data_IF_838485460923
#
_entry.id   IF_838485460923
#
_cell.length_a   1.000
_cell.length_b   1.000
_cell.length_c   1.000
_cell.angle_alpha   90.00
_cell.angle_beta   90.00
_cell.angle_gamma   90.00
#
_symmetry.space_group_name_H-M   'P 1'
#
loop_
_entity.id
_entity.type
_entity.pdbx_description
1 polymer ?
#
# COMPACT_ATOMS: atom_id res chain seq x y z
N UNK A 1 -3.85 79.74 -39.13
CA UNK A 1 -3.66 79.41 -37.41
C UNK A 1 -4.04 77.96 -37.73
N UNK A 2 -2.68 77.15 -37.42
CA UNK A 2 -2.80 75.49 -37.54
C UNK A 2 -2.67 74.60 -38.88
N UNK A 3 -1.81 73.64 -38.85
CA UNK A 3 -0.86 73.59 -38.53
C UNK A 3 -0.56 71.80 -39.15
N UNK A 4 0.60 71.91 -40.00
CA UNK A 4 0.83 70.31 -40.94
C UNK A 4 1.11 68.97 -39.69
N UNK A 5 0.15 68.15 -40.28
CA UNK A 5 1.23 66.80 -39.83
C UNK A 5 1.06 65.89 -40.28
N UNK A 6 1.98 65.22 -40.85
CA UNK A 6 2.63 64.14 -40.95
C UNK A 6 2.36 62.62 -40.13
N UNK A 7 2.01 61.21 -40.92
CA UNK A 7 2.36 60.31 -40.19
C UNK A 7 1.97 59.15 -41.35
N UNK A 8 3.06 58.95 -41.93
CA UNK A 8 3.23 57.49 -41.66
C UNK A 8 3.08 56.89 -40.85
N UNK A 9 2.42 55.45 -41.42
CA UNK A 9 2.24 54.64 -40.50
C UNK A 9 3.02 53.11 -41.15
N UNK A 10 3.88 52.71 -40.36
CA UNK A 10 4.90 51.63 -40.88
C UNK A 10 4.12 50.53 -40.78
N UNK A 11 4.23 49.70 -41.78
CA UNK A 11 4.07 47.72 -42.03
C UNK A 11 4.50 47.80 -40.86
N UNK A 12 4.03 46.78 -39.78
CA UNK A 12 4.60 45.62 -38.88
C UNK A 12 3.24 44.17 -39.29
N UNK A 13 4.34 43.45 -40.08
CA UNK A 13 3.96 42.15 -40.73
C UNK A 13 3.97 41.45 -39.13
N UNK A 14 2.99 40.89 -38.66
CA UNK A 14 3.04 39.74 -37.70
C UNK A 14 3.42 38.67 -38.05
N UNK A 15 4.59 37.93 -37.81
CA UNK A 15 5.14 36.82 -37.77
C UNK A 15 4.62 35.77 -36.96
N UNK A 16 3.62 35.28 -36.54
CA UNK A 16 2.72 34.35 -36.21
C UNK A 16 4.08 32.62 -36.02
N UNK A 17 4.89 33.25 -35.13
CA UNK A 17 5.49 31.87 -34.75
C UNK A 17 4.85 30.81 -34.03
N UNK A 18 4.79 29.84 -34.75
CA UNK A 18 4.33 28.25 -34.31
C UNK A 18 5.13 28.00 -33.53
N UNK A 19 5.26 28.47 -32.22
CA UNK A 19 6.36 27.84 -31.61
C UNK A 19 5.18 26.62 -30.83
N UNK A 20 5.88 25.59 -31.28
CA UNK A 20 5.72 23.86 -31.01
C UNK A 20 5.71 23.86 -29.51
N UNK A 21 4.77 24.26 -28.95
CA UNK A 21 4.60 23.57 -27.30
C UNK A 21 4.71 21.79 -27.49
N UNK A 22 6.00 21.61 -27.22
CA UNK A 22 6.11 20.25 -26.85
C UNK A 22 6.16 19.95 -25.43
N UNK A 23 5.06 19.14 -25.54
CA UNK A 23 4.91 18.89 -23.64
C UNK A 23 6.12 17.82 -23.47
N UNK A 24 6.98 18.65 -22.89
CA UNK A 24 8.09 18.21 -21.70
C UNK A 24 7.06 17.17 -20.89
N UNK A 25 7.58 15.64 -20.99
CA UNK A 25 7.08 15.04 -19.99
C UNK A 25 7.24 15.59 -18.15
N UNK A 26 6.24 16.11 -18.16
CA UNK A 26 6.19 16.26 -16.36
C UNK A 26 6.88 15.68 -15.62
N UNK A 27 8.03 16.22 -15.10
CA UNK A 27 8.95 15.52 -14.20
C UNK A 27 8.44 15.24 -13.17
N UNK A 28 8.19 14.08 -12.40
CA UNK A 28 7.42 13.68 -11.56
C UNK A 28 7.50 14.49 -10.31
N UNK A 29 7.47 15.19 -8.90
CA UNK A 29 7.99 16.03 -8.45
C UNK A 29 8.65 14.77 -7.42
N UNK A 30 9.64 15.41 -6.83
CA UNK A 30 11.05 13.99 -6.21
C UNK A 30 9.89 13.74 -4.98
N UNK A 31 9.97 12.18 -4.58
CA UNK A 31 9.02 11.22 -3.56
C UNK A 31 10.02 12.75 -2.84
N UNK A 32 8.96 12.24 -1.18
CA UNK A 32 9.84 13.18 0.10
C UNK A 32 10.62 12.34 0.78
N UNK A 33 11.98 13.26 0.91
CA UNK A 33 13.30 12.35 1.46
C UNK A 33 13.49 12.28 2.51
N UNK A 34 12.16 12.61 3.98
CA UNK A 34 12.50 12.21 4.98
C UNK A 34 11.88 10.46 5.22
N UNK A 35 12.70 10.13 5.91
CA UNK A 35 12.59 8.69 6.66
C UNK A 35 11.90 8.71 7.80
N UNK A 36 10.76 8.00 8.13
CA UNK A 36 10.03 7.85 9.24
C UNK A 36 11.36 7.10 10.22
N UNK A 37 11.23 7.79 11.88
CA UNK A 37 11.69 7.56 13.04
C UNK A 37 11.13 6.12 13.59
N UNK A 38 12.04 5.04 13.35
CA UNK A 38 11.11 3.39 13.53
C UNK A 38 12.62 2.96 15.09
N UNK A 39 11.65 2.82 15.64
CA UNK A 39 12.21 2.04 16.63
C UNK A 39 11.61 0.70 17.34
N UNK A 40 12.98 -0.03 17.08
CA UNK A 40 12.57 -1.39 18.22
C UNK A 40 12.70 -1.40 19.44
N UNK A 41 11.73 -1.74 20.12
CA UNK A 41 11.91 -1.61 21.34
C UNK A 41 11.53 -2.87 22.47
N UNK A 42 12.00 -3.18 23.52
CA UNK A 42 11.76 -3.60 24.48
C UNK A 42 10.72 -3.02 25.34
N UNK A 43 9.15 -3.26 24.42
CA UNK A 43 8.29 -2.93 24.87
C UNK A 43 7.85 -3.24 27.07
N UNK A 44 7.40 -2.48 27.48
CA UNK A 44 6.57 -2.35 28.51
C UNK A 44 5.61 -3.63 28.91
N UNK A 45 5.75 -4.54 30.12
CA UNK A 45 4.73 -5.94 30.18
C UNK A 45 3.37 -5.53 29.71
N UNK A 46 2.88 -4.23 30.02
CA UNK A 46 1.39 -4.24 30.18
C UNK A 46 1.40 -3.22 28.28
N UNK A 47 2.17 -3.01 27.38
CA UNK A 47 1.66 -2.95 26.27
C UNK A 47 2.26 -3.77 25.61
N UNK A 48 2.88 -5.58 25.99
CA UNK A 48 3.17 -6.54 25.52
C UNK A 48 1.78 -7.67 25.60
N UNK A 49 0.76 -6.97 26.80
CA UNK A 49 -0.06 -7.90 27.22
C UNK A 49 -1.50 -7.39 25.83
N UNK A 50 -1.50 -6.19 25.82
CA UNK A 50 -2.42 -5.94 24.67
C UNK A 50 -2.50 -6.42 23.33
N UNK A 51 -1.29 -6.48 22.65
CA UNK A 51 -1.19 -7.01 21.44
C UNK A 51 -0.84 -8.36 21.60
N UNK A 52 -1.05 -9.17 22.68
CA UNK A 52 -0.76 -10.22 22.69
C UNK A 52 -2.67 -10.98 22.87
N UNK A 53 -3.49 -10.46 23.51
CA UNK A 53 -4.63 -10.19 23.93
C UNK A 53 -5.27 -10.55 23.01
N UNK A 54 -5.22 -9.56 21.94
CA UNK A 54 -6.02 -9.22 20.44
C UNK A 54 -5.60 -10.28 19.56
N UNK A 55 -4.13 -10.45 19.57
CA UNK A 55 -3.81 -11.91 18.76
C UNK A 55 -4.60 -13.48 19.62
N UNK A 56 -4.69 -13.78 20.82
CA UNK A 56 -5.33 -14.95 21.42
C UNK A 56 -6.62 -14.34 21.00
N UNK A 57 -7.12 -13.49 21.22
CA UNK A 57 -8.87 -13.34 21.11
C UNK A 57 -9.08 -13.62 19.87
N UNK A 58 -8.73 -13.68 18.81
CA UNK A 58 -8.84 -13.53 16.99
C UNK A 58 -8.37 -15.16 17.12
N UNK A 59 -7.48 -15.66 17.52
CA UNK A 59 -7.02 -17.31 17.35
C UNK A 59 -8.13 -18.11 17.87
N UNK A 60 -8.79 -17.42 18.82
CA UNK A 60 -10.15 -18.09 19.62
C UNK A 60 -11.53 -18.22 18.85
N UNK A 61 -11.37 -17.23 18.60
CA UNK A 61 -12.82 -16.88 17.07
C UNK A 61 -12.51 -17.73 16.02
N UNK A 62 -11.41 -17.88 15.59
CA UNK A 62 -11.12 -18.51 14.26
C UNK A 62 -11.28 -19.67 14.39
N UNK A 63 -11.13 -20.38 15.82
CA UNK A 63 -11.33 -21.66 15.99
C UNK A 63 -12.59 -21.97 16.84
N UNK A 64 -12.93 -21.39 16.89
CA UNK A 64 -14.98 -21.44 17.05
C UNK A 64 -15.02 -21.83 18.85
N UNK A 65 -14.04 -21.37 19.71
CA UNK A 65 -13.35 -21.34 21.18
C UNK A 65 -13.51 -20.35 21.73
N UNK A 66 -13.86 -18.99 20.75
CA UNK A 66 -14.20 -17.71 21.79
C UNK A 66 -15.66 -16.85 20.70
N UNK A 67 -15.54 -15.79 21.64
CA UNK A 67 -16.47 -14.66 21.01
C UNK A 67 -16.11 -14.16 18.70
N UNK A 68 -17.58 -14.87 18.44
CA UNK A 68 -17.13 -13.99 16.92
C UNK A 68 -16.62 -12.93 16.41
N UNK A 69 -17.16 -12.05 17.71
CA UNK A 69 -16.78 -10.68 17.39
C UNK A 69 -15.61 -10.15 17.27
N UNK A 70 -14.54 -10.96 18.10
CA UNK A 70 -13.19 -10.79 17.48
C UNK A 70 -12.00 -10.90 16.36
N UNK A 71 -13.50 -11.35 15.30
CA UNK A 71 -13.22 -11.11 13.52
C UNK A 71 -13.35 -9.79 13.56
N UNK A 72 -13.94 -9.41 13.83
CA UNK A 72 -14.14 -7.70 13.65
C UNK A 72 -13.41 -6.59 13.82
N UNK A 73 -12.47 -7.67 15.16
CA UNK A 73 -10.63 -7.11 14.89
C UNK A 73 -10.17 -6.95 14.03
N UNK A 74 -10.37 -7.61 12.62
CA UNK A 74 -9.73 -7.91 11.18
C UNK A 74 -9.85 -6.35 10.53
N UNK A 75 -8.39 -6.09 10.38
CA UNK A 75 -7.88 -4.50 9.48
C UNK A 75 -8.65 -5.00 8.02
N UNK A 76 -9.60 -4.10 7.55
CA UNK A 76 -10.17 -4.43 6.26
C UNK A 76 -11.82 -4.86 6.48
N UNK A 77 -12.23 -5.20 7.83
CA UNK A 77 -13.43 -6.36 8.19
C UNK A 77 -13.16 -7.55 7.51
N UNK A 78 -14.21 -8.89 8.15
CA UNK A 78 -14.51 -9.82 7.72
C UNK A 78 -14.59 -9.88 6.05
N UNK A 79 -13.69 -10.52 5.36
CA UNK A 79 -13.73 -11.00 4.44
C UNK A 79 -13.56 -12.83 4.99
N UNK A 80 -14.80 -12.85 4.46
CA UNK A 80 -15.35 -14.63 5.42
C UNK A 80 -14.92 -15.64 4.04
N UNK A 81 -13.53 -15.60 3.11
CA UNK A 81 -13.08 -16.54 2.02
C UNK A 81 -11.59 -16.88 2.60
N UNK A 82 -11.15 -16.71 3.46
CA UNK A 82 -10.21 -17.78 3.87
C UNK A 82 -10.81 -18.82 3.88
N UNK A 83 -11.43 -20.44 3.72
CA UNK A 83 -11.60 -21.48 3.54
C UNK A 83 -10.96 -21.80 4.57
N UNK A 84 -11.26 -21.17 6.09
CA UNK A 84 -10.99 -22.01 7.44
C UNK A 84 -10.94 -23.17 7.70
N UNK A 85 -10.01 -24.05 7.24
CA UNK A 85 -9.87 -25.57 7.74
C UNK A 85 -9.87 -25.02 9.35
N UNK A 86 -10.97 -26.03 10.24
CA UNK A 86 -10.99 -26.12 11.45
C UNK A 86 -9.67 -25.68 11.65
N UNK A 87 -9.48 -24.86 12.64
CA UNK A 87 -8.18 -24.73 13.02
C UNK A 87 -8.29 -25.92 14.19
N UNK A 88 -8.24 -26.89 14.58
CA UNK A 88 -8.62 -27.40 15.82
C UNK A 88 -7.81 -27.77 17.41
N UNK A 89 -6.68 -26.87 16.78
CA UNK A 89 -5.28 -26.56 17.56
C UNK A 89 -4.43 -25.15 17.22
N UNK A 90 -4.19 -24.64 18.17
CA UNK A 90 -3.27 -23.73 17.82
C UNK A 90 -2.11 -23.01 19.04
N UNK A 91 -1.27 -22.55 18.79
CA UNK A 91 -0.39 -22.26 20.33
C UNK A 91 0.54 -21.26 19.26
N UNK A 92 1.04 -19.79 20.37
CA UNK A 92 1.70 -18.74 20.09
C UNK A 92 3.42 -19.13 20.40
N UNK A 93 4.20 -19.57 18.78
CA UNK A 93 5.56 -20.37 19.23
C UNK A 93 6.50 -19.08 18.95
N UNK A 94 6.20 -17.73 18.86
CA UNK A 94 7.49 -16.95 19.17
C UNK A 94 6.71 -15.57 19.18
N UNK A 95 7.22 -14.76 18.89
CA UNK A 95 7.09 -13.15 19.04
C UNK A 95 8.24 -12.40 18.80
N UNK A 96 8.07 -11.78 17.84
CA UNK A 96 9.32 -10.42 17.30
C UNK A 96 9.25 -9.26 17.97
N UNK A 97 10.32 -8.52 17.92
CA UNK A 97 10.83 -7.32 18.27
C UNK A 97 9.76 -6.88 17.69
N UNK A 98 8.84 -5.72 18.69
CA UNK A 98 7.69 -4.74 18.58
C UNK A 98 8.23 -3.69 18.12
N UNK A 99 7.86 -3.17 17.26
CA UNK A 99 8.14 -2.13 15.79
C UNK A 99 7.22 -1.20 16.08
N UNK A 100 8.11 0.29 16.37
CA UNK A 100 7.44 1.62 16.47
C UNK A 100 7.92 2.14 15.30
N UNK A 101 6.25 2.68 14.42
CA UNK A 101 7.09 4.01 13.55
C UNK A 101 6.19 4.77 13.38
N UNK A 102 7.16 6.04 13.75
CA UNK A 102 6.47 7.19 13.37
C UNK A 102 6.55 8.09 12.16
N UNK A 103 6.12 8.78 11.54
CA UNK A 103 6.18 9.45 10.31
C UNK A 103 4.92 10.58 9.77
N UNK A 104 5.10 11.09 9.05
CA UNK A 104 4.28 12.39 8.41
C UNK A 104 3.21 11.52 7.21
N UNK A 105 1.76 12.10 7.75
CA UNK A 105 0.58 11.38 6.88
C UNK A 105 1.17 12.10 5.75
N UNK A 106 1.13 13.42 5.27
CA UNK A 106 1.43 13.61 3.95
C UNK A 106 2.67 13.51 2.86
N UNK A 107 3.47 12.58 3.89
CA UNK A 107 4.84 11.48 3.20
C UNK A 107 4.07 9.91 2.32
N UNK A 108 3.19 9.57 3.52
CA UNK A 108 2.32 8.75 3.50
C UNK A 108 1.77 8.58 1.96
N UNK A 109 0.52 9.56 2.06
CA UNK A 109 -0.25 10.00 0.83
C UNK A 109 0.74 10.20 -0.91
N UNK A 110 1.91 10.84 -0.44
CA UNK A 110 3.13 11.21 -1.70
C UNK A 110 3.35 9.56 -1.93
N UNK A 111 3.84 8.73 -1.36
CA UNK A 111 4.25 7.57 -1.77
C UNK A 111 3.13 6.60 -2.68
N UNK A 112 1.78 7.00 -1.93
CA UNK A 112 0.94 5.83 -2.26
C UNK A 112 0.14 6.53 -3.97
N UNK A 113 0.08 8.03 -4.05
CA UNK A 113 -0.05 8.51 -5.21
C UNK A 113 1.07 8.47 -6.30
N UNK A 114 2.41 8.26 -5.78
CA UNK A 114 3.05 8.03 -6.93
C UNK A 114 3.46 6.63 -7.27
N UNK A 115 3.39 5.48 -6.28
CA UNK A 115 3.49 4.24 -6.77
C UNK A 115 1.52 4.01 -7.58
N UNK A 116 0.41 4.41 -7.17
CA UNK A 116 -0.52 4.15 -7.96
C UNK A 116 -0.73 5.07 -9.29
N UNK A 117 0.02 6.06 -9.67
CA UNK A 117 0.10 6.87 -10.44
C UNK A 117 0.87 6.05 -12.07
N UNK A 118 2.66 5.66 -11.10
CA UNK A 118 3.23 4.56 -11.90
C UNK A 118 2.48 3.28 -12.43
N UNK A 119 1.69 2.56 -11.62
CA UNK A 119 0.93 1.64 -11.75
C UNK A 119 -0.31 2.09 -12.79
N UNK A 120 -0.87 3.01 -12.75
CA UNK A 120 -1.75 2.89 -13.87
C UNK A 120 -1.23 3.63 -15.05
N UNK A 121 -0.01 4.27 -15.33
CA UNK A 121 0.92 4.15 -16.41
C UNK A 121 1.31 3.06 -17.06
N UNK A 122 1.90 2.35 -16.17
CA UNK A 122 2.48 0.75 -16.31
C UNK A 122 1.13 -0.15 -17.27
N UNK A 123 -0.22 0.30 -16.38
CA UNK A 123 -1.21 -0.68 -17.23
C UNK A 123 -1.77 -0.41 -18.37
N UNK A 124 -1.63 1.26 -18.71
CA UNK A 124 -2.00 1.91 -19.77
C UNK A 124 -1.14 1.63 -20.66
N UNK A 125 -0.04 1.30 -20.45
CA UNK A 125 1.01 0.91 -21.38
C UNK A 125 0.87 -0.28 -21.87
N UNK A 126 0.19 -1.22 -21.18
CA UNK A 126 -0.19 -2.88 -21.57
C UNK A 126 -0.99 -2.96 -21.97
N UNK A 127 -2.29 -2.06 -21.85
CA UNK A 127 -3.55 -2.40 -22.34
C UNK A 127 -3.34 -1.41 -23.77
N UNK A 128 -3.31 -0.43 -23.62
CA UNK A 128 -2.58 0.90 -24.89
C UNK A 128 -2.18 0.54 -26.13
N UNK A 129 -1.43 -0.91 -26.27
CA UNK A 129 -0.62 -0.97 -27.32
C UNK A 129 0.74 0.25 -27.11
N UNK A 130 1.90 -0.29 -27.53
CA UNK A 130 3.10 0.68 -27.54
C UNK A 130 2.32 1.45 -28.84
N UNK A 131 3.61 2.86 -29.00
CA UNK A 131 3.41 3.40 -30.19
C UNK A 131 3.84 2.55 -31.42
N UNK A 132 3.24 1.31 -31.48
CA UNK A 132 3.41 -0.05 -32.57
C UNK A 132 2.32 -0.92 -33.04
N UNK A 133 1.20 0.17 -32.50
CA UNK A 133 -0.33 -0.58 -32.90
C UNK A 133 -1.02 -0.04 -33.94
N UNK A 134 -0.84 -0.70 -35.06
CA UNK A 134 -1.70 0.47 -36.24
C UNK A 134 -2.58 -0.75 -36.34
N UNK A 135 -3.74 -0.57 -35.31
CA UNK A 135 -4.86 -0.94 -35.62
C UNK A 135 -6.31 -0.03 -34.59
N UNK A 136 -6.71 0.98 -35.54
CA UNK A 136 -7.78 1.63 -34.91
C UNK A 136 -8.76 1.18 -33.93
N UNK A 137 -9.05 -0.21 -34.22
CA UNK A 137 -10.32 -1.41 -33.89
C UNK A 137 -10.08 -2.08 -32.71
N UNK A 138 -8.83 -2.25 -31.95
CA UNK A 138 -8.30 -3.72 -31.64
C UNK A 138 -8.20 -3.39 -30.16
N UNK A 139 -8.86 -3.78 -29.05
CA UNK A 139 -8.12 -4.66 -28.11
C UNK A 139 -7.97 -5.28 -27.68
N UNK A 140 -6.47 -5.36 -28.58
CA UNK A 140 -5.61 -6.90 -28.14
C UNK A 140 -4.77 -6.65 -27.31
N UNK A 141 -5.12 -7.89 -26.54
CA UNK A 141 -4.06 -7.76 -25.15
C UNK A 141 -2.74 -8.31 -26.02
N UNK A 142 -1.92 -7.35 -26.25
CA UNK A 142 -0.53 -8.18 -26.80
C UNK A 142 -0.21 -9.11 -25.63
N UNK A 143 0.59 -10.03 -26.56
CA UNK A 143 1.80 -10.91 -25.39
C UNK A 143 3.12 -10.63 -24.97
N UNK A 144 2.90 -9.92 -23.75
CA UNK A 144 3.98 -9.33 -23.20
C UNK A 144 5.16 -10.09 -22.75
N UNK A 145 5.69 -9.96 -23.53
CA UNK A 145 7.49 -10.87 -22.94
C UNK A 145 7.57 -10.71 -21.50
N UNK A 146 7.95 -11.65 -20.87
CA UNK A 146 8.26 -11.25 -18.97
C UNK A 146 9.34 -9.79 -19.29
N UNK A 147 10.24 -10.11 -19.78
CA UNK A 147 11.08 -9.29 -19.84
C UNK A 147 11.03 -7.33 -20.17
N UNK A 148 9.78 -7.47 -21.29
CA UNK A 148 9.17 -6.06 -21.27
C UNK A 148 8.28 -5.51 -20.29
N UNK A 149 7.77 -6.61 -19.55
CA UNK A 149 6.61 -6.71 -18.41
C UNK A 149 7.39 -6.03 -17.04
N UNK A 150 8.46 -6.69 -17.52
CA UNK A 150 9.71 -6.03 -16.23
C UNK A 150 10.21 -4.66 -16.30
N UNK A 151 10.05 -4.03 -17.89
CA UNK A 151 10.43 -2.91 -17.81
C UNK A 151 9.82 -1.67 -17.72
N UNK A 152 8.47 -2.58 -17.92
CA UNK A 152 7.02 -1.50 -17.79
C UNK A 152 7.20 -1.14 -16.35
N UNK A 153 7.02 -2.45 -15.43
CA UNK A 153 7.01 -2.12 -13.99
C UNK A 153 8.02 -2.03 -12.98
N UNK A 154 8.94 -1.84 -13.69
CA UNK A 154 10.60 -1.20 -13.18
C UNK A 154 10.28 0.12 -12.46
N UNK A 155 9.22 1.28 -12.95
CA UNK A 155 9.01 2.81 -12.25
C UNK A 155 8.46 2.04 -10.91
N UNK A 156 7.65 1.55 -10.92
CA UNK A 156 6.62 0.92 -10.11
C UNK A 156 7.54 0.39 -8.52
N UNK A 157 8.09 -0.55 -8.88
CA UNK A 157 8.94 -1.49 -8.79
C UNK A 157 10.08 -0.23 -7.82
N UNK A 158 10.19 0.61 -8.33
CA UNK A 158 11.48 1.52 -7.83
C UNK A 158 11.16 2.49 -6.76
N UNK A 159 9.44 2.90 -7.43
CA UNK A 159 8.92 3.59 -6.25
C UNK A 159 8.46 2.87 -4.97
N UNK A 160 8.11 1.43 -4.48
CA UNK A 160 7.94 0.49 -4.21
C UNK A 160 9.21 0.38 -2.80
N UNK A 161 10.22 0.39 -3.35
CA UNK A 161 11.33 0.13 -2.61
C UNK A 161 11.85 1.43 -2.21
N UNK A 162 11.28 2.68 -2.49
CA UNK A 162 11.66 3.40 -2.23
C UNK A 162 10.69 3.84 -1.15
N UNK A 163 9.45 3.94 -0.84
CA UNK A 163 8.37 3.61 0.20
C UNK A 163 9.03 2.78 1.21
N UNK A 164 9.51 1.29 0.87
CA UNK A 164 9.56 0.93 1.94
C UNK A 164 11.19 0.68 2.92
N UNK A 165 12.19 1.91 1.89
CA UNK A 165 12.89 2.58 2.62
C UNK A 165 12.53 3.56 3.35
N UNK A 166 11.61 4.27 3.27
CA UNK A 166 11.15 5.55 3.85
C UNK A 166 10.46 5.13 5.13
N UNK A 167 9.21 4.54 5.22
CA UNK A 167 8.34 3.95 5.96
C UNK A 167 8.08 2.43 6.39
N UNK A 168 9.42 1.87 6.29
CA UNK A 168 9.99 0.60 6.28
C UNK A 168 8.11 -0.24 7.14
N UNK A 169 7.60 0.05 8.25
CA UNK A 169 6.73 -0.60 9.23
C UNK A 169 5.77 -0.41 8.63
N UNK A 170 5.08 0.69 7.88
CA UNK A 170 3.88 1.32 7.19
C UNK A 170 3.90 -0.12 6.13
N UNK A 171 4.65 0.37 5.18
CA UNK A 171 5.20 -0.60 3.45
C UNK A 171 5.06 -1.78 4.31
N UNK A 172 5.64 -2.18 4.88
CA UNK A 172 5.51 -3.94 5.43
C UNK A 172 3.91 -4.25 5.85
N UNK A 173 3.93 -3.69 6.70
CA UNK A 173 2.22 -3.90 6.83
C UNK A 173 1.08 -3.40 5.88
N UNK A 174 1.28 -2.65 4.96
CA UNK A 174 0.25 -2.55 3.50
C UNK A 174 0.95 -3.44 2.79
N UNK A 175 1.94 -3.92 2.76
CA UNK A 175 2.17 -5.13 1.75
C UNK A 175 2.51 -4.53 0.19
N UNK A 176 3.01 -3.02 0.81
CA UNK A 176 3.60 -2.78 -0.71
C UNK A 176 4.43 -3.16 -1.96
N UNK A 177 5.55 -4.50 -1.54
CA UNK A 177 5.90 -5.12 -2.01
C UNK A 177 5.27 -6.51 -3.03
N UNK A 178 4.02 -6.27 -2.49
CA UNK A 178 3.09 -7.56 -2.91
C UNK A 178 2.08 -7.32 -3.50
N UNK A 179 1.33 -8.16 -4.29
CA UNK A 179 0.30 -7.83 -5.22
C UNK A 179 -0.94 -7.26 -4.54
N UNK A 180 -1.16 -7.78 -3.55
CA UNK A 180 -2.26 -7.22 -2.65
C UNK A 180 -2.58 -6.06 -2.24
N UNK A 181 -1.30 -5.07 -2.78
CA UNK A 181 -1.30 -3.64 -2.19
C UNK A 181 -2.38 -3.14 -3.23
N UNK A 182 -2.43 -3.82 -4.31
CA UNK A 182 -3.17 -2.99 -5.33
C UNK A 182 -4.50 -3.45 -5.00
N UNK A 183 -4.76 -3.89 -4.62
CA UNK A 183 -6.50 -4.24 -3.88
C UNK A 183 -7.41 -2.62 -3.99
N UNK A 184 -8.63 -2.73 -4.24
CA UNK A 184 -8.68 -1.58 -3.99
C UNK A 184 -9.48 -1.72 -1.95
N UNK A 185 -9.73 -2.85 -1.82
CA UNK A 185 -9.94 -3.15 -0.66
C UNK A 185 -9.26 -3.12 0.03
N UNK A 186 -7.88 -2.76 0.41
CA UNK A 186 -6.81 -2.80 0.73
C UNK A 186 -6.96 -1.73 1.77
N UNK A 187 -6.92 -2.26 3.39
CA UNK A 187 -7.82 -1.36 4.30
C UNK A 187 -6.81 -0.44 4.78
N UNK A 188 -5.58 -0.53 4.68
CA UNK A 188 -4.53 0.61 4.64
C UNK A 188 -5.04 2.07 3.61
N UNK A 189 -5.74 1.66 2.45
CA UNK A 189 -6.46 2.58 1.91
C UNK A 189 -6.93 3.61 2.04
N UNK A 190 -8.15 2.73 2.76
CA UNK A 190 -9.14 3.61 3.77
C UNK A 190 -8.74 3.96 5.25
N UNK A 191 -7.37 3.33 5.93
CA UNK A 191 -6.88 4.11 6.75
C UNK A 191 -6.07 5.12 6.93
N UNK A 192 -5.34 5.99 5.50
CA UNK A 192 -4.91 6.66 5.00
C UNK A 192 -6.11 7.96 4.38
N UNK A 193 -7.26 7.59 3.85
CA UNK A 193 -7.85 8.32 3.48
C UNK A 193 -9.10 8.78 4.67
N UNK A 194 -9.08 8.44 5.76
CA UNK A 194 -9.86 8.47 7.19
C UNK A 194 -8.77 9.44 8.34
N UNK A 195 -7.43 9.12 7.67
CA UNK A 195 -6.17 9.62 8.38
C UNK A 195 -6.20 11.55 7.73
N UNK A 196 -6.96 11.92 5.93
CA UNK A 196 -6.88 13.04 5.40
C UNK A 196 -5.17 13.31 5.34
N UNK A 197 -5.02 14.71 4.46
CA UNK A 197 -4.01 14.75 3.47
C UNK A 197 -2.53 15.48 4.58
N UNK A 198 -2.90 15.74 5.79
CA UNK A 198 -1.77 15.87 6.69
C UNK A 198 -1.89 15.39 8.15
N UNK A 199 -0.48 15.36 8.84
CA UNK A 199 -0.68 15.82 10.36
C UNK A 199 0.63 14.32 10.25
N UNK A 200 1.02 14.02 12.05
CA UNK A 200 1.85 12.82 12.36
C UNK A 200 0.91 11.50 12.53
N UNK A 201 1.33 10.59 12.01
CA UNK A 201 0.49 8.70 12.41
C UNK A 201 2.25 8.48 13.41
N UNK A 202 1.39 7.55 13.74
CA UNK A 202 1.86 6.26 14.80
C UNK A 202 1.78 5.15 14.73
N UNK A 203 2.43 3.80 13.61
CA UNK A 203 1.99 2.81 13.72
C UNK A 203 2.98 1.82 14.42
N UNK A 204 2.04 0.97 15.20
CA UNK A 204 2.76 -0.07 16.58
C UNK A 204 2.60 -1.28 15.57
N UNK A 205 3.22 -2.36 15.39
CA UNK A 205 3.30 -4.06 14.87
C UNK A 205 4.49 -4.92 15.82
N UNK A 206 3.30 -6.03 16.02
CA UNK A 206 3.23 -6.73 16.90
C UNK A 206 3.00 -8.03 16.07
N UNK A 207 4.82 -8.97 15.78
CA UNK A 207 4.37 -10.13 14.91
C UNK A 207 4.82 -11.30 15.58
N UNK A 208 3.73 -11.96 15.52
CA UNK A 208 3.59 -13.54 16.46
C UNK A 208 3.29 -14.64 15.52
N UNK A 209 4.51 -15.54 15.71
CA UNK A 209 4.75 -16.85 15.04
C UNK A 209 3.36 -17.83 15.67
N UNK A 210 2.70 -18.21 14.78
CA UNK A 210 1.63 -19.62 15.59
C UNK A 210 1.76 -20.68 14.94
N UNK A 211 1.73 -21.28 15.31
CA UNK A 211 1.52 -22.94 15.31
C UNK A 211 0.23 -23.54 15.37
N UNK A 212 -0.77 -24.04 13.73
CA UNK A 212 -1.50 -24.53 13.13
C UNK A 212 -1.07 -26.18 13.16
N UNK A 213 -2.01 -26.84 13.72
CA UNK A 213 -2.90 -28.00 13.31
C UNK A 213 -3.59 -28.34 12.15
N UNK A 214 -3.74 -28.32 10.72
CA UNK A 214 -4.46 -28.45 9.81
C UNK A 214 -4.57 -29.56 9.30
N UNK A 215 -5.61 -30.27 8.87
CA UNK A 215 -6.06 -31.23 8.15
C UNK A 215 -6.38 -32.29 8.99
N UNK A 216 -7.88 -32.95 8.04
CA UNK A 216 -8.01 -34.25 8.96
C UNK A 216 -7.93 -35.06 10.02
N UNK A 217 -8.36 -36.28 10.82
CA UNK A 217 -7.99 -36.88 11.65
C UNK A 217 -6.83 -37.74 11.16
N UNK A 218 -6.66 -37.85 9.84
CA UNK A 218 -5.59 -39.04 9.07
C UNK A 218 -4.29 -38.06 8.49
N UNK A 219 -4.45 -37.29 8.12
CA UNK A 219 -3.14 -36.13 7.45
C UNK A 219 -2.95 -35.04 9.00
N UNK A 220 -2.95 -34.84 9.60
CA UNK A 220 -2.85 -33.14 10.75
C UNK A 220 -0.72 -32.81 10.00
N UNK A 221 -1.10 -31.75 9.79
CA UNK A 221 -0.17 -31.51 9.48
C UNK A 221 0.35 -30.05 10.19
N UNK A 222 1.39 -29.68 10.55
CA UNK A 222 1.66 -28.83 11.58
C UNK A 222 1.96 -27.29 10.16
N UNK A 223 1.35 -26.64 10.80
CA UNK A 223 2.12 -25.60 9.48
C UNK A 223 2.43 -23.69 10.20
N UNK A 224 3.06 -23.39 10.21
CA UNK A 224 3.38 -22.07 11.11
C UNK A 224 3.38 -21.03 10.39
N UNK A 225 2.85 -19.82 10.75
CA UNK A 225 2.56 -18.85 10.00
C UNK A 225 2.77 -17.35 10.90
N UNK A 226 2.75 -16.18 10.36
CA UNK A 226 2.83 -14.96 10.71
C UNK A 226 1.23 -14.56 11.19
N UNK A 227 0.74 -14.08 12.18
CA UNK A 227 0.36 -13.16 12.73
C UNK A 227 0.24 -12.04 13.72
N UNK A 228 -0.10 -11.29 12.40
CA UNK A 228 0.22 -9.26 13.05
C UNK A 228 -1.02 -8.68 13.49
N UNK A 229 -0.42 -8.08 14.35
CA UNK A 229 -1.40 -7.12 15.15
C UNK A 229 -1.01 -5.98 14.75
N UNK A 230 -2.12 -4.50 14.62
CA UNK A 230 -1.21 -3.40 14.33
C UNK A 230 -1.90 -2.64 14.96
N UNK A 231 -1.26 -1.53 15.59
CA UNK A 231 -2.41 -0.29 16.01
C UNK A 231 -2.20 1.02 15.07
N UNK A 232 -2.71 1.70 14.12
CA UNK A 232 -2.73 2.70 13.68
C UNK A 232 -3.09 4.01 14.40
N UNK A 233 -2.57 5.96 14.69
CA UNK A 233 -3.40 6.62 15.36
C UNK A 233 -2.28 7.66 14.95
N UNK A 234 -3.72 8.33 14.11
CA UNK A 234 -3.00 9.94 13.55
C UNK A 234 -4.52 10.41 13.45
N UNK A 235 -3.69 12.40 13.71
CA UNK A 235 -4.86 13.13 14.24
C UNK A 235 -6.04 12.81 15.51
N UNK A 236 -5.94 12.25 16.33
CA UNK A 236 -6.96 11.77 17.09
C UNK A 236 -8.04 10.71 16.72
N UNK A 237 -7.21 9.82 15.92
CA UNK A 237 -7.88 8.61 15.45
C UNK A 237 -7.18 7.78 15.91
N UNK A 238 -7.86 6.78 16.52
CA UNK A 238 -6.99 5.27 16.76
C UNK A 238 -7.41 4.24 16.29
N UNK A 239 -7.10 3.61 15.43
CA UNK A 239 -7.53 2.19 15.16
C UNK A 239 -8.57 1.34 15.86
N UNK A 240 -7.66 1.15 17.30
CA UNK A 240 -7.41 -0.04 18.44
C UNK A 240 -6.28 -0.73 17.65
N UNK A 241 -6.36 -2.06 18.45
CA UNK A 241 -5.65 -3.36 18.21
C UNK A 241 -6.04 -4.04 17.06
N UNK A 242 -5.58 -3.72 15.99
CA UNK A 242 -6.45 -5.27 14.98
C UNK A 242 -5.31 -5.96 13.94
N UNK A 243 -6.47 -7.06 13.43
CA UNK A 243 -5.50 -8.14 12.79
C UNK A 243 -5.15 -7.94 11.73
N UNK A 244 -4.15 -8.82 11.03
CA UNK A 244 -3.50 -8.37 9.48
C UNK A 244 -3.47 -10.04 9.58
N UNK A 245 -5.05 -10.63 8.87
CA UNK A 245 -4.44 -12.48 8.74
C UNK A 245 -3.24 -12.56 7.46
N UNK A 246 -3.00 -13.70 7.90
CA UNK A 246 -1.49 -14.52 7.30
C UNK A 246 -2.55 -14.81 5.98
N UNK A 247 -3.72 -15.14 6.14
CA UNK A 247 -4.88 -16.28 4.62
C UNK A 247 -5.02 -14.86 3.74
N UNK A 248 -5.69 -13.98 3.93
CA UNK A 248 -6.57 -13.08 2.90
C UNK A 248 -5.32 -12.41 2.13
N UNK A 249 -4.11 -12.38 2.27
CA UNK A 249 -3.03 -11.41 2.10
C UNK A 249 -1.94 -12.57 1.73
N UNK A 250 -1.88 -13.94 1.48
CA UNK A 250 -0.82 -14.55 0.63
C UNK A 250 -1.73 -15.43 -0.83
N UNK A 251 -1.47 -14.75 -1.79
CA UNK A 251 -1.32 -15.45 -2.76
C UNK A 251 -0.42 -16.86 -3.46
N UNK A 252 -0.17 -17.64 -1.88
CA UNK A 252 0.68 -18.42 -2.10
C UNK A 252 0.07 -19.73 -1.60
#
# INVERSE_FOLDING_TARGET
MRALRFALVLVATLVVSLAAWAAQPKKNPPLPSAKAQVADSQMSLDARDGGRKAAEEYLKAISHQGNDGAIESLLGGATLTARLFTIENWKIVGREKHRHEVGEVGDLNAYVAAIDKAGREALSTMIGGGPASEDPDGLGVQEISEEDAKKILEPTRLKSEAFSKSHPVFAYVARVDKQVYWHPKNPFRKLLADAGPKGKYTLELDLFWVETIEGAHEDKNTRKWPLRIVRWQCNGTDSGMKVLPASDWNAE
#
